data_IF_489784136558
#
_entry.id   IF_489784136558
#
_cell.length_a   1.000
_cell.length_b   1.000
_cell.length_c   1.000
_cell.angle_alpha   90.00
_cell.angle_beta   90.00
_cell.angle_gamma   90.00
#
_symmetry.space_group_name_H-M   'P 1'
#
loop_
_entity.id
_entity.type
_entity.pdbx_description
1 polymer ?
#
# COMPACT_ATOMS: atom_id res chain seq x y z
N UNK A 1 9.27 -1.42 8.74
CA UNK A 1 8.70 -1.21 7.42
C UNK A 1 10.53 -1.67 6.19
N UNK A 2 10.16 -2.34 5.33
CA UNK A 2 11.28 -2.84 4.62
C UNK A 2 11.34 -2.00 2.98
N UNK A 3 12.41 -1.09 2.79
CA UNK A 3 12.46 -0.46 1.74
C UNK A 3 13.30 -1.33 0.33
N UNK A 4 12.39 -2.18 -0.43
CA UNK A 4 12.81 -3.25 -1.62
C UNK A 4 13.58 -2.43 -2.55
N UNK A 5 13.47 -0.87 -3.04
CA UNK A 5 13.98 -0.01 -4.23
C UNK A 5 13.62 0.89 -3.81
N UNK A 6 14.81 2.09 -4.26
CA UNK A 6 14.70 3.33 -4.34
C UNK A 6 15.41 4.04 -5.45
N UNK A 7 14.74 4.51 -6.57
CA UNK A 7 15.46 5.09 -7.38
C UNK A 7 14.53 6.64 -7.37
N UNK A 8 15.64 7.86 -6.73
CA UNK A 8 15.42 8.83 -6.45
C UNK A 8 15.31 9.92 -8.06
N UNK A 9 16.17 9.29 -8.68
CA UNK A 9 16.04 10.00 -10.05
C UNK A 9 14.95 10.05 -11.04
N UNK A 10 14.35 8.92 -10.71
CA UNK A 10 12.68 8.96 -11.17
C UNK A 10 11.85 9.34 -10.48
N UNK A 11 11.98 9.21 -9.04
CA UNK A 11 11.32 8.81 -7.99
C UNK A 11 10.95 8.16 -7.76
N UNK A 12 10.47 6.61 -7.64
CA UNK A 12 10.28 5.58 -7.51
C UNK A 12 10.74 4.75 -6.37
N UNK A 13 10.23 4.95 -5.49
CA UNK A 13 10.41 3.78 -4.26
C UNK A 13 9.55 2.65 -3.72
N UNK A 14 10.39 1.32 -3.98
CA UNK A 14 9.12 0.31 -3.77
C UNK A 14 9.30 -0.13 -2.31
N UNK A 15 8.45 -0.47 -1.33
CA UNK A 15 7.75 0.00 0.29
C UNK A 15 7.43 -1.64 0.14
N UNK A 16 7.87 -1.84 1.54
CA UNK A 16 6.81 -3.50 1.95
C UNK A 16 6.59 -3.08 3.25
N UNK A 17 5.48 -2.77 3.78
CA UNK A 17 5.20 -2.66 5.07
C UNK A 17 4.68 -4.34 5.68
N UNK A 18 5.70 -4.20 7.00
CA UNK A 18 5.45 -4.83 7.99
C UNK A 18 4.27 -5.33 8.47
N UNK A 19 3.85 -3.93 9.45
CA UNK A 19 3.38 -4.19 10.14
C UNK A 19 2.32 -2.82 9.98
N UNK A 20 1.01 -2.75 10.82
CA UNK A 20 0.13 -1.46 10.79
C UNK A 20 0.18 -0.06 10.68
N UNK A 21 1.73 -0.25 11.83
CA UNK A 21 2.40 0.97 11.73
C UNK A 21 2.72 1.58 10.63
N UNK A 22 3.30 0.75 10.15
CA UNK A 22 3.84 1.11 8.95
C UNK A 22 2.80 1.34 7.58
N UNK A 23 1.79 0.80 7.47
CA UNK A 23 0.55 1.46 6.89
C UNK A 23 0.25 2.53 6.50
N UNK A 24 0.32 3.02 7.98
CA UNK A 24 0.35 4.54 8.82
C UNK A 24 0.99 5.64 8.04
N UNK A 25 2.77 5.65 8.41
CA UNK A 25 3.39 5.82 7.50
C UNK A 25 3.61 6.23 6.31
N UNK A 26 3.08 4.91 5.35
CA UNK A 26 2.84 5.41 3.76
C UNK A 26 1.48 6.11 3.59
N UNK A 27 0.64 6.22 4.56
CA UNK A 27 -0.79 6.91 4.32
C UNK A 27 -0.60 8.45 4.40
N UNK A 28 0.76 8.69 5.25
CA UNK A 28 0.96 10.27 5.58
C UNK A 28 1.84 10.46 4.52
N UNK A 29 2.64 9.74 3.80
CA UNK A 29 3.31 10.40 2.67
C UNK A 29 2.54 10.43 1.61
N UNK A 30 2.02 9.56 1.34
CA UNK A 30 1.09 9.64 -0.29
C UNK A 30 -0.08 10.67 -0.37
N UNK A 31 0.06 11.39 -1.30
CA UNK A 31 -0.87 12.12 -1.41
C UNK A 31 -1.46 12.62 -2.57
N UNK A 32 -2.74 13.12 -2.80
CA UNK A 32 -3.99 13.23 -3.84
C UNK A 32 -3.03 13.09 -5.36
N UNK A 33 -3.00 12.94 -6.18
CA UNK A 33 -1.97 12.77 -7.83
C UNK A 33 -1.01 11.64 -7.50
N UNK A 34 -0.43 11.30 -6.70
CA UNK A 34 0.72 10.25 -6.36
C UNK A 34 0.11 8.70 -7.21
N UNK A 35 1.03 8.22 -8.19
CA UNK A 35 1.14 7.56 -8.37
C UNK A 35 1.18 6.39 -7.96
N UNK A 36 0.58 5.48 -7.62
CA UNK A 36 0.81 3.74 -6.85
C UNK A 36 0.60 2.74 -7.58
N UNK A 37 1.70 1.85 -7.97
CA UNK A 37 1.58 1.01 -8.07
C UNK A 37 1.87 -0.47 -7.29
N UNK A 38 0.79 -1.36 -6.71
CA UNK A 38 0.90 -2.66 -6.00
C UNK A 38 0.34 -3.80 -6.80
N UNK A 39 1.03 -4.79 -6.09
CA UNK A 39 0.54 -6.45 -6.46
C UNK A 39 -0.90 -5.86 -5.43
N UNK A 40 -1.81 -6.71 -6.43
CA UNK A 40 -3.42 -7.17 -5.80
C UNK A 40 -3.56 -8.58 -6.66
N UNK A 41 -4.66 -9.39 -5.66
CA UNK A 41 -5.01 -10.26 -6.11
C UNK A 41 -6.63 -10.05 -6.40
N UNK A 42 -6.42 -10.31 -7.43
CA UNK A 42 -8.17 -10.02 -8.39
C UNK A 42 -8.86 -11.40 -8.14
N UNK A 43 -9.97 -12.01 -7.65
CA UNK A 43 -10.74 -13.04 -7.65
C UNK A 43 -11.62 -13.32 -8.73
N UNK A 44 -10.80 -13.73 -10.03
CA UNK A 44 -11.58 -13.84 -11.07
C UNK A 44 -12.81 -14.71 -11.29
N UNK A 45 -14.04 -14.28 -11.01
CA UNK A 45 -15.49 -15.65 -10.89
C UNK A 45 -15.66 -15.94 -12.31
N UNK A 46 -14.99 -17.22 -12.74
CA UNK A 46 -15.65 -17.62 -13.80
C UNK A 46 -16.77 -18.54 -13.85
N UNK A 47 -18.26 -17.42 -14.49
CA UNK A 47 -19.15 -18.15 -14.38
C UNK A 47 -19.24 -18.85 -15.93
N UNK A 48 -19.16 -20.43 -15.83
CA UNK A 48 -19.61 -21.35 -16.72
C UNK A 48 -20.82 -22.10 -16.45
N UNK A 49 -21.81 -21.66 -17.13
CA UNK A 49 -23.66 -22.12 -17.06
C UNK A 49 -23.69 -21.68 -15.44
N UNK A 50 -24.80 -22.53 -14.62
CA UNK A 50 -25.31 -22.36 -13.70
C UNK A 50 -24.56 -23.04 -12.51
N UNK A 51 -23.52 -23.36 -12.77
CA UNK A 51 -22.57 -23.58 -11.78
C UNK A 51 -21.29 -22.88 -11.18
N UNK A 52 -21.24 -22.30 -10.19
CA UNK A 52 -20.03 -21.30 -9.80
C UNK A 52 -18.95 -21.67 -9.30
N UNK A 53 -18.13 -22.36 -10.14
CA UNK A 53 -16.62 -22.80 -10.25
C UNK A 53 -16.14 -21.68 -9.44
N UNK A 54 -15.38 -21.98 -8.27
CA UNK A 54 -14.48 -20.79 -7.64
C UNK A 54 -13.07 -20.86 -8.58
N UNK A 55 -13.34 -19.61 -9.27
CA UNK A 55 -11.90 -19.35 -10.07
C UNK A 55 -10.53 -19.01 -9.22
N UNK A 56 -9.66 -19.02 -9.82
CA UNK A 56 -8.54 -18.79 -9.82
C UNK A 56 -7.79 -17.45 -9.21
N UNK A 57 -7.30 -17.59 -7.88
CA UNK A 57 -6.28 -15.87 -7.87
C UNK A 57 -5.41 -15.69 -8.15
N UNK A 58 -5.83 -14.66 -9.59
CA UNK A 58 -4.50 -13.96 -10.40
C UNK A 58 -4.06 -13.13 -9.80
N UNK A 59 -2.74 -12.94 -9.41
CA UNK A 59 -2.02 -11.91 -8.87
C UNK A 59 -1.87 -11.00 -10.15
N UNK A 60 -2.05 -9.77 -10.53
CA UNK A 60 -2.14 -8.80 -11.10
C UNK A 60 -1.46 -7.47 -10.48
N UNK A 61 -0.22 -6.49 -11.23
CA UNK A 61 0.11 -5.42 -10.84
C UNK A 61 -0.61 -4.51 -11.41
N UNK A 62 -1.26 -3.29 -10.73
CA UNK A 62 -1.75 -2.68 -11.19
C UNK A 62 -1.37 -1.08 -10.16
N UNK A 63 -1.45 -0.49 -11.20
CA UNK A 63 -0.89 1.54 -11.22
C UNK A 63 -2.28 2.38 -11.03
N UNK A 64 -2.42 2.88 -9.98
CA UNK A 64 -3.62 3.76 -9.89
C UNK A 64 -2.69 5.53 -9.74
N UNK A 65 -3.38 6.26 -10.00
CA UNK A 65 -3.45 8.03 -9.42
C UNK A 65 -4.19 8.02 -8.56
N UNK A 66 -3.68 8.37 -7.46
CA UNK A 66 -4.25 8.15 -5.87
C UNK A 66 -5.13 9.44 -5.87
N UNK A 67 -6.52 9.37 -5.89
CA UNK A 67 -7.84 10.15 -5.40
C UNK A 67 -8.21 10.42 -4.47
N UNK A 68 -8.40 9.18 -3.22
CA UNK A 68 -8.57 9.18 -2.06
C UNK A 68 -8.00 8.33 -1.08
N UNK A 69 -7.07 8.52 0.14
CA UNK A 69 -6.02 7.69 0.39
C UNK A 69 -7.44 7.36 1.94
N UNK A 70 -7.39 6.29 2.28
CA UNK A 70 -8.01 5.91 3.61
C UNK A 70 -7.52 4.71 4.17
N UNK A 71 -6.96 5.00 5.85
CA UNK A 71 -6.38 3.71 6.26
C UNK A 71 -7.81 3.42 7.15
N UNK A 72 -7.98 2.10 7.44
CA UNK A 72 -9.05 1.49 8.75
C UNK A 72 -8.07 0.18 8.80
N UNK A 73 -8.42 -1.05 8.83
CA UNK A 73 -7.80 -1.95 9.08
C UNK A 73 -6.22 -2.41 8.06
N UNK A 74 -6.41 -1.40 6.75
CA UNK A 74 -5.73 -2.10 6.01
C UNK A 74 -5.98 -0.60 4.83
N UNK A 75 -4.49 -0.70 4.17
CA UNK A 75 -4.43 0.86 3.67
C UNK A 75 -5.36 0.60 2.47
N UNK A 76 -6.67 1.36 1.72
CA UNK A 76 -6.98 1.53 0.60
C UNK A 76 -6.85 2.52 0.09
N UNK A 77 -6.61 2.76 -1.17
CA UNK A 77 -6.14 3.89 -2.13
C UNK A 77 -7.23 3.90 -3.82
N UNK A 78 -8.02 4.55 -3.49
CA UNK A 78 -8.64 4.93 -4.57
C UNK A 78 -8.34 5.62 -5.54
N UNK A 79 -8.78 5.22 -6.57
CA UNK A 79 -8.07 6.32 -7.70
C UNK A 79 -8.19 5.60 -9.45
N UNK A 80 -7.96 6.70 -9.91
CA UNK A 80 -8.00 6.39 -11.77
C UNK A 80 -6.78 4.99 -12.13
N UNK A 81 -7.11 4.34 -13.33
CA UNK A 81 -6.39 3.32 -13.50
C UNK A 81 -5.91 4.24 -14.95
N UNK A 82 -3.88 4.02 -14.45
CA UNK A 82 -3.24 4.46 -15.18
C UNK A 82 -1.83 3.13 -15.74
N UNK A 83 -1.83 2.16 -14.97
CA UNK A 83 -1.26 0.90 -15.69
C UNK A 83 -1.77 -0.16 -15.27
N UNK A 84 -1.66 -1.33 -15.96
CA UNK A 84 -2.55 -2.26 -15.69
C UNK A 84 -3.03 -3.13 -17.12
N UNK A 85 -3.14 -4.62 -16.56
CA UNK A 85 -3.53 -5.54 -17.61
C UNK A 85 -4.37 -5.17 -18.78
N UNK A 86 -4.37 -5.26 -20.03
CA UNK A 86 -5.61 -4.65 -21.21
C UNK A 86 -7.05 -5.63 -20.74
N UNK A 87 -6.74 -6.17 -19.58
CA UNK A 87 -8.59 -6.69 -19.03
C UNK A 87 -8.83 -5.79 -18.37
N UNK A 88 -8.80 -4.59 -18.21
CA UNK A 88 -9.50 -3.91 -17.06
C UNK A 88 -10.39 -2.80 -17.56
N UNK A 89 -11.97 -2.86 -17.55
CA UNK A 89 -12.87 -2.47 -18.34
C UNK A 89 -13.28 -0.78 -17.58
N UNK A 90 -12.63 -1.10 -15.99
CA UNK A 90 -13.01 -0.14 -15.61
C UNK A 90 -12.06 1.41 -14.92
N UNK A 91 -12.60 2.78 -15.50
CA UNK A 91 -11.85 3.69 -15.40
C UNK A 91 -11.40 3.50 -13.92
N UNK A 92 -11.77 3.31 -12.96
CA UNK A 92 -10.96 3.51 -11.49
C UNK A 92 -11.19 2.53 -10.50
N UNK A 93 -10.12 2.25 -9.84
CA UNK A 93 -9.88 1.07 -8.85
C UNK A 93 -9.63 1.50 -7.38
N UNK A 94 -9.67 0.51 -6.41
CA UNK A 94 -9.45 0.65 -5.13
C UNK A 94 -8.60 -0.12 -4.85
N UNK A 95 -7.17 0.22 -4.36
CA UNK A 95 -5.92 -0.76 -4.01
C UNK A 95 -6.33 -1.04 -2.66
N UNK A 96 -5.79 -1.94 -2.32
CA UNK A 96 -5.88 -2.46 -0.72
C UNK A 96 -4.38 -2.87 -0.66
N UNK A 97 -4.07 -2.53 0.55
CA UNK A 97 -2.35 -2.78 0.87
C UNK A 97 -2.86 -3.06 1.99
N UNK A 98 -2.08 -4.52 2.08
CA UNK A 98 -1.84 -5.80 3.26
C UNK A 98 -0.70 -5.22 3.96
N UNK A 99 -0.27 -5.61 5.44
CA UNK A 99 1.03 -6.00 5.72
C UNK A 99 1.83 -7.19 4.89
N UNK A 100 2.78 -7.02 4.18
CA UNK A 100 3.52 -7.80 3.52
C UNK A 100 3.17 -7.97 2.04
N UNK A 101 2.36 -6.81 1.68
CA UNK A 101 2.51 -6.42 0.20
C UNK A 101 3.37 -5.81 -0.10
N UNK A 102 4.01 -5.90 -1.51
CA UNK A 102 4.62 -4.51 -2.04
C UNK A 102 4.17 -3.69 -2.40
N UNK A 103 4.45 -2.69 -2.37
CA UNK A 103 4.30 -1.12 -3.13
C UNK A 103 4.87 -0.37 -4.12
N UNK A 104 4.50 0.25 -5.08
CA UNK A 104 5.51 1.15 -5.30
C UNK A 104 5.15 2.41 -5.50
N UNK A 105 5.59 3.14 -4.81
CA UNK A 105 5.18 4.68 -5.06
C UNK A 105 5.99 5.74 -6.25
N UNK A 106 5.72 6.28 -7.02
CA UNK A 106 6.11 7.30 -8.00
C UNK A 106 5.80 8.32 -7.94
N UNK A 107 6.71 9.27 -6.94
CA UNK A 107 6.03 10.94 -6.72
C UNK A 107 7.52 11.98 -7.16
N UNK A 108 7.18 13.32 -6.71
CA UNK A 108 8.32 14.06 -6.51
C UNK A 108 8.54 13.89 -4.68
N UNK A 109 9.66 13.09 -5.01
CA UNK A 109 10.29 12.90 -3.22
C UNK A 109 10.73 14.03 -2.55
N UNK A 110 10.36 15.00 -1.21
CA UNK A 110 10.71 15.74 -0.48
C UNK A 110 11.83 15.27 0.84
N UNK A 111 12.54 15.64 0.88
CA UNK A 111 13.79 15.17 1.81
C UNK A 111 12.73 14.86 3.22
N UNK A 112 12.29 15.43 3.55
CA UNK A 112 11.31 15.36 4.75
C UNK A 112 11.03 14.10 5.04
N UNK A 113 10.15 13.51 3.48
CA UNK A 113 9.37 12.62 3.56
C UNK A 113 10.57 11.23 3.55
N UNK A 114 11.44 10.87 2.89
CA UNK A 114 12.37 10.63 2.93
C UNK A 114 13.29 9.89 4.10
N UNK A 115 13.32 11.25 4.99
CA UNK A 115 13.97 10.86 6.18
C UNK A 115 12.96 10.12 6.94
N UNK A 116 11.24 10.67 6.89
CA UNK A 116 10.37 9.79 7.77
C UNK A 116 10.44 8.18 7.21
N UNK A 117 10.74 8.05 6.13
CA UNK A 117 10.95 6.87 5.50
C UNK A 117 11.82 5.69 6.19
N UNK A 118 13.15 6.90 6.22
CA UNK A 118 14.09 5.96 6.88
C UNK A 118 14.22 6.01 8.82
N UNK A 119 13.27 6.92 9.07
CA UNK A 119 13.33 6.52 10.17
C UNK A 119 11.93 5.39 10.86
N UNK A 120 11.07 5.16 10.07
CA UNK A 120 10.52 4.25 9.74
C UNK A 120 10.78 2.68 9.73
N UNK A 121 12.10 2.33 9.54
CA UNK A 121 13.04 1.51 8.92
C UNK A 121 13.50 1.26 10.49
N UNK A 122 13.91 2.06 11.24
CA UNK A 122 14.58 1.37 12.66
C UNK A 122 13.19 0.76 13.61
N UNK A 123 13.46 0.07 13.96
CA UNK A 123 13.10 -1.27 14.86
C UNK A 123 12.90 -0.45 16.06
N UNK A 124 11.60 0.42 16.21
CA UNK A 124 11.35 0.58 17.73
C UNK A 124 11.52 -0.34 18.67
N UNK A 125 12.31 -0.01 19.53
CA UNK A 125 12.74 -0.73 20.66
C UNK A 125 11.68 -0.81 21.63
N UNK A 126 11.54 -1.97 22.21
CA UNK A 126 10.41 -2.66 22.59
C UNK A 126 10.18 -1.70 24.26
N UNK A 127 9.25 -1.08 24.51
CA UNK A 127 9.34 0.07 25.90
C UNK A 127 8.42 -0.62 26.37
N UNK A 128 8.74 -1.53 27.55
CA UNK A 128 7.59 -1.49 28.64
C UNK A 128 7.41 -0.07 29.79
N UNK A 129 6.20 -0.06 29.49
CA UNK A 129 5.90 0.90 30.65
C UNK A 129 4.71 0.53 31.64
N UNK A 130 4.88 0.38 32.87
CA UNK A 130 4.69 0.19 34.01
C UNK A 130 3.93 1.53 34.50
N UNK A 131 2.50 1.42 34.99
CA UNK A 131 2.00 2.05 35.47
C UNK A 131 1.44 1.91 36.78
N UNK A 132 2.34 2.05 37.72
CA UNK A 132 1.87 2.03 39.16
C UNK A 132 0.90 3.04 39.85
N UNK A 133 0.04 2.85 40.37
CA UNK A 133 -0.70 3.88 41.09
C UNK A 133 -0.92 3.31 42.44
N UNK A 134 -1.01 4.39 42.96
CA UNK A 134 -0.28 3.79 44.96
C UNK A 134 -1.95 4.43 44.95
N UNK A 135 -2.91 4.10 45.36
CA UNK A 135 -4.21 4.23 46.37
C UNK A 135 -3.54 4.31 48.03
N UNK A 136 -3.00 5.02 48.59
CA UNK A 136 -3.33 5.31 49.93
C UNK A 136 -3.41 6.99 50.50
#
# INVERSE_FOLDING_TARGET
>A
MEILKTDLKHGIITLKPVNMDDLWHIQQILEIGDKVTAKTERKTTIKRGQETVKGDRETMILGIEAEKISLESQLRLTGKIIDGPENITHEHHTLVIEPGTALTIEKQWENHQLERLRKAKIKKPLLFICVLDRDE
#
